data_IF_956415848191
#
_entry.id   IF_956415848191
#
_cell.length_a   1.000
_cell.length_b   1.000
_cell.length_c   1.000
_cell.angle_alpha   90.00
_cell.angle_beta   90.00
_cell.angle_gamma   90.00
#
_symmetry.space_group_name_H-M   'P 1'
#
loop_
_entity.id
_entity.type
_entity.pdbx_description
1 polymer ?
#
# COMPACT_ATOMS: atom_id res chain seq x y z
N UNK A 1 6.34 21.31 7.80
CA UNK A 1 7.06 21.75 7.12
C UNK A 1 7.94 21.26 6.61
N UNK A 2 8.03 21.59 5.28
CA UNK A 2 9.65 20.96 4.44
C UNK A 2 10.66 21.45 5.01
N UNK A 3 11.43 20.39 4.83
CA UNK A 3 13.06 20.31 5.61
C UNK A 3 13.62 20.10 4.43
N UNK A 4 14.40 20.96 2.92
CA UNK A 4 14.93 21.01 2.27
C UNK A 4 16.56 20.81 2.65
N UNK A 5 16.96 19.46 2.57
CA UNK A 5 18.88 19.68 3.33
C UNK A 5 19.08 18.84 2.07
N UNK A 6 20.12 19.33 1.07
CA UNK A 6 20.78 18.26 -0.06
C UNK A 6 22.03 17.94 0.96
N UNK A 7 21.90 16.64 1.45
CA UNK A 7 23.37 16.20 2.03
C UNK A 7 22.69 15.45 3.59
N UNK A 8 23.25 14.14 3.84
CA UNK A 8 22.74 13.65 5.35
C UNK A 8 23.19 14.80 6.72
N UNK A 9 21.72 15.42 6.83
CA UNK A 9 22.21 16.12 8.15
C UNK A 9 21.83 14.96 9.49
N UNK A 10 22.72 15.24 10.50
CA UNK A 10 22.53 14.34 11.45
C UNK A 10 21.18 15.40 11.94
N UNK A 11 20.52 16.42 11.81
CA UNK A 11 19.70 17.07 12.31
C UNK A 11 18.20 16.01 11.22
N UNK A 12 18.19 16.44 10.01
CA UNK A 12 17.13 15.90 9.55
C UNK A 12 16.65 14.34 9.88
N UNK A 13 18.03 13.84 9.87
CA UNK A 13 17.37 12.22 10.22
C UNK A 13 16.85 11.98 11.85
N UNK A 14 17.31 12.93 13.06
CA UNK A 14 16.86 13.18 13.75
C UNK A 14 15.33 13.46 14.14
N UNK A 15 14.66 14.72 13.21
CA UNK A 15 13.67 15.08 12.90
C UNK A 15 13.00 13.70 12.29
N UNK A 16 13.34 12.88 11.04
CA UNK A 16 12.30 11.85 10.31
C UNK A 16 12.23 10.58 11.25
N UNK A 17 12.45 10.71 12.50
CA UNK A 17 12.74 9.60 13.03
C UNK A 17 11.85 10.12 14.58
N UNK A 18 11.55 11.26 14.72
CA UNK A 18 10.85 11.86 15.65
C UNK A 18 9.13 11.63 15.96
N UNK A 19 8.76 11.15 16.20
CA UNK A 19 7.12 10.93 16.30
C UNK A 19 6.24 12.30 16.30
N UNK A 20 6.54 13.09 17.10
CA UNK A 20 5.83 13.76 17.58
C UNK A 20 5.37 15.17 16.53
N UNK A 21 5.98 15.16 15.48
CA UNK A 21 5.97 16.22 13.86
C UNK A 21 5.23 15.33 12.88
N UNK A 22 4.78 15.56 11.93
CA UNK A 22 4.12 14.70 10.80
C UNK A 22 5.15 15.93 9.68
N UNK A 23 6.06 14.63 9.04
CA UNK A 23 6.91 15.34 8.28
C UNK A 23 7.02 14.68 6.77
N UNK A 24 7.68 14.91 5.88
CA UNK A 24 7.81 14.71 4.36
C UNK A 24 8.88 14.29 4.52
N UNK A 25 9.88 12.94 3.93
CA UNK A 25 11.49 12.83 3.83
C UNK A 25 11.72 12.37 2.64
N UNK A 26 12.27 13.59 1.54
CA UNK A 26 12.96 13.13 0.33
C UNK A 26 13.97 12.62 0.67
N UNK A 27 14.18 11.41 0.00
CA UNK A 27 15.83 11.32 0.07
C UNK A 27 15.86 10.07 -1.44
N UNK A 28 17.38 10.03 -2.20
CA UNK A 28 17.52 9.27 -3.14
C UNK A 28 17.49 7.39 -3.11
N UNK A 29 17.61 6.94 -3.63
CA UNK A 29 17.59 5.42 -3.62
C UNK A 29 19.01 5.08 -2.85
N UNK A 30 18.67 4.28 -1.77
CA UNK A 30 20.05 3.74 -1.54
C UNK A 30 20.42 4.70 0.06
N UNK A 31 19.80 5.87 0.40
CA UNK A 31 19.95 6.43 1.37
C UNK A 31 19.34 6.20 2.98
N UNK A 32 18.91 5.16 2.68
CA UNK A 32 18.19 4.07 4.51
C UNK A 32 16.77 4.85 4.89
N UNK A 33 16.16 5.25 3.56
CA UNK A 33 14.48 5.89 4.21
C UNK A 33 13.94 4.80 4.54
N UNK A 34 14.35 3.13 4.63
CA UNK A 34 13.43 2.36 5.24
C UNK A 34 13.94 1.79 6.43
N UNK A 35 15.42 2.01 7.41
CA UNK A 35 15.93 2.61 8.50
C UNK A 35 15.06 3.58 9.01
N UNK A 36 15.16 4.92 8.51
CA UNK A 36 14.44 5.73 8.91
C UNK A 36 12.86 5.78 9.45
N UNK A 37 12.03 5.09 8.49
CA UNK A 37 10.91 4.31 8.56
C UNK A 37 10.82 3.04 9.93
N UNK A 38 11.57 2.59 9.75
CA UNK A 38 11.71 1.63 11.23
C UNK A 38 12.14 1.81 12.55
N UNK A 39 12.76 2.89 12.48
CA UNK A 39 13.31 3.69 13.50
C UNK A 39 12.39 4.08 14.39
N UNK A 40 11.62 4.90 13.31
CA UNK A 40 10.16 5.80 13.77
C UNK A 40 9.22 5.03 14.22
N UNK A 41 8.72 3.77 13.47
CA UNK A 41 8.07 2.86 14.36
C UNK A 41 8.20 2.25 14.82
N UNK A 42 9.66 2.05 15.97
CA UNK A 42 10.08 1.95 17.28
C UNK A 42 10.09 2.86 18.05
N UNK A 43 10.09 4.07 17.94
CA UNK A 43 10.03 5.41 18.51
C UNK A 43 8.64 5.80 19.31
N UNK A 44 7.58 4.99 18.25
CA UNK A 44 5.88 5.38 18.19
C UNK A 44 5.73 4.48 18.92
N UNK A 45 6.32 2.76 19.16
CA UNK A 45 6.35 2.40 20.26
C UNK A 45 6.42 2.33 21.72
N UNK A 46 7.71 3.04 21.69
CA UNK A 46 8.43 3.47 23.13
C UNK A 46 7.68 4.58 23.79
N UNK A 47 6.99 5.52 23.01
CA UNK A 47 6.20 6.78 23.40
C UNK A 47 4.62 6.30 23.46
N UNK A 48 4.67 4.87 23.64
CA UNK A 48 3.23 3.91 24.09
C UNK A 48 2.15 3.76 23.33
N UNK A 49 2.40 4.32 22.04
CA UNK A 49 1.35 4.44 20.49
C UNK A 49 1.15 2.71 20.99
N UNK A 50 -0.30 2.20 20.91
CA UNK A 50 -0.38 0.65 20.03
C UNK A 50 -0.16 0.68 18.64
N UNK A 51 0.63 -0.81 18.52
CA UNK A 51 0.84 -1.55 17.29
C UNK A 51 -0.67 -1.37 16.47
N UNK A 52 -1.57 -1.77 17.07
CA UNK A 52 -2.77 -1.40 15.71
C UNK A 52 -3.27 0.19 15.29
N UNK A 53 -2.79 1.22 15.93
CA UNK A 53 -2.73 2.28 15.50
C UNK A 53 -1.75 2.85 14.24
N UNK A 54 -0.90 1.87 14.19
CA UNK A 54 0.78 2.40 13.40
C UNK A 54 0.31 1.77 11.74
N UNK A 55 -0.54 2.52 11.12
CA UNK A 55 0.06 1.51 9.79
C UNK A 55 1.18 2.19 9.17
N UNK A 56 1.59 1.18 8.50
CA UNK A 56 2.90 1.24 7.32
C UNK A 56 2.57 0.82 5.89
N UNK A 57 2.30 1.72 5.29
CA UNK A 57 2.38 1.59 3.62
C UNK A 57 3.55 1.49 3.22
N UNK A 58 4.05 0.06 1.68
CA UNK A 58 4.91 -0.18 1.51
C UNK A 58 4.18 -0.01 -0.29
N UNK A 59 4.95 0.04 -1.50
CA UNK A 59 5.03 -0.17 -2.85
C UNK A 59 4.77 -2.08 -3.27
N UNK A 60 5.91 -2.77 -2.59
CA UNK A 60 5.60 -3.72 -2.96
C UNK A 60 5.56 -4.94 -1.91
N UNK A 61 5.37 -6.14 -1.88
CA UNK A 61 5.29 -7.41 -1.01
C UNK A 61 6.36 -7.78 0.18
N UNK A 62 7.66 -7.54 -1.01
CA UNK A 62 9.13 -7.81 -0.31
C UNK A 62 9.34 -6.93 0.41
N UNK A 63 8.74 -5.15 0.02
CA UNK A 63 9.49 -4.65 1.31
C UNK A 63 8.86 -4.17 2.65
N UNK A 64 7.44 -4.76 2.59
CA UNK A 64 6.52 -4.73 3.61
C UNK A 64 7.17 -6.01 4.19
N UNK A 65 7.44 -6.94 3.76
CA UNK A 65 7.95 -8.25 4.60
C UNK A 65 9.41 -7.56 5.68
N UNK A 66 10.61 -7.64 4.57
CA UNK A 66 11.41 -6.67 5.29
C UNK A 66 11.16 -5.62 5.99
N UNK A 67 10.65 -4.71 5.80
CA UNK A 67 10.24 -3.87 7.23
C UNK A 67 9.97 -4.19 8.20
N UNK A 68 8.09 -5.21 8.10
CA UNK A 68 8.18 -6.32 9.65
C UNK A 68 9.72 -7.00 9.85
N UNK A 69 11.08 -7.68 9.37
CA UNK A 69 11.15 -8.52 9.86
C UNK A 69 12.55 -7.41 11.12
N UNK A 70 12.74 -6.34 10.30
CA UNK A 70 13.51 -5.70 10.64
C UNK A 70 13.21 -5.07 12.27
N UNK A 71 11.81 -4.53 12.21
CA UNK A 71 11.17 -3.93 13.21
C UNK A 71 11.33 -5.51 14.63
N UNK A 72 10.86 -6.56 14.13
CA UNK A 72 11.00 -7.61 14.99
C UNK A 72 12.34 -8.22 15.30
N UNK A 73 13.40 -7.93 14.52
CA UNK A 73 14.92 -7.76 15.00
C UNK A 73 15.54 -7.46 16.05
N UNK A 74 14.87 -5.89 15.67
CA UNK A 74 15.12 -4.74 16.06
C UNK A 74 14.82 -4.59 17.62
N UNK A 75 13.40 -4.66 17.69
CA UNK A 75 12.47 -5.13 19.27
C UNK A 75 13.61 -6.51 19.83
N UNK A 76 13.38 -7.56 18.79
CA UNK A 76 14.04 -9.13 19.90
C UNK A 76 15.51 -8.43 20.31
N UNK A 77 16.55 -7.70 19.76
CA UNK A 77 18.07 -7.19 20.86
C UNK A 77 17.71 -6.26 21.35
N UNK A 78 16.44 -5.31 21.28
CA UNK A 78 16.11 -4.34 22.57
C UNK A 78 15.89 -4.77 23.47
N UNK A 79 15.18 -5.84 23.26
CA UNK A 79 14.87 -6.78 24.89
C UNK A 79 15.70 -7.42 25.95
N UNK A 80 17.31 -7.74 24.91
CA UNK A 80 17.93 -8.36 25.42
C UNK A 80 18.11 -7.72 26.46
N UNK A 81 18.12 -6.20 26.25
CA UNK A 81 19.27 -4.95 27.20
C UNK A 81 17.53 -4.10 28.29
N UNK A 82 16.39 -4.48 27.27
CA UNK A 82 15.92 -3.80 28.59
C UNK A 82 13.72 -4.18 28.66
N UNK A 83 13.53 -4.40 29.71
CA UNK A 83 12.12 -4.94 30.47
C UNK A 83 11.06 -4.41 29.74
N UNK A 84 11.23 -3.43 29.08
CA UNK A 84 10.46 -2.51 28.40
C UNK A 84 10.14 -2.67 26.80
N UNK A 85 11.14 -3.11 26.38
CA UNK A 85 11.77 -3.48 25.22
C UNK A 85 11.18 -4.90 24.97
N UNK A 86 11.33 -5.96 26.28
CA UNK A 86 10.92 -7.23 26.01
C UNK A 86 9.40 -7.39 26.35
N UNK A 87 8.86 -6.85 26.81
CA UNK A 87 7.42 -6.69 26.83
C UNK A 87 6.64 -6.09 25.51
N UNK A 88 6.97 -5.00 24.58
CA UNK A 88 6.97 -4.51 23.34
C UNK A 88 7.18 -5.90 22.78
N UNK A 89 8.22 -6.49 22.48
CA UNK A 89 8.18 -7.40 21.59
C UNK A 89 7.63 -9.15 22.00
N UNK A 90 7.86 -9.06 23.05
CA UNK A 90 6.60 -10.49 23.67
C UNK A 90 5.10 -9.99 22.97
N UNK A 91 4.67 -8.86 23.54
CA UNK A 91 3.52 -8.77 22.96
C UNK A 91 2.83 -8.36 20.88
N UNK A 92 4.03 -8.44 20.83
CA UNK A 92 3.92 -8.24 19.00
C UNK A 92 4.39 -9.50 18.55
N UNK A 93 5.05 -10.39 19.47
CA UNK A 93 5.45 -11.71 19.08
C UNK A 93 3.84 -12.35 19.03
N UNK A 94 3.03 -12.43 20.28
CA UNK A 94 1.57 -13.18 20.53
C UNK A 94 0.59 -12.89 19.36
N UNK A 95 1.07 -11.18 19.17
CA UNK A 95 -0.27 -10.48 18.14
C UNK A 95 0.73 -9.60 16.85
N UNK A 96 1.05 -11.05 16.25
CA UNK A 96 1.34 -10.40 14.96
C UNK A 96 1.00 -9.79 13.99
N UNK A 97 -0.35 -9.93 14.10
CA UNK A 97 -1.74 -9.34 13.27
C UNK A 97 -1.73 -8.24 13.67
N UNK A 98 -1.49 -7.34 15.32
CA UNK A 98 -1.61 -5.97 15.40
C UNK A 98 -0.26 -5.24 14.40
N UNK A 99 0.25 -5.60 13.62
CA UNK A 99 1.53 -5.09 12.97
C UNK A 99 1.15 -4.48 11.52
N UNK A 100 0.47 -3.83 11.58
CA UNK A 100 -0.06 -2.88 10.28
C UNK A 100 0.45 -2.54 8.96
N UNK A 101 1.47 -3.60 8.94
CA UNK A 101 2.65 -3.36 7.84
C UNK A 101 2.12 -4.34 6.24
N UNK A 102 1.75 -3.10 5.35
CA UNK A 102 1.32 -3.43 3.82
C UNK A 102 1.01 -2.69 2.98
N UNK A 103 1.16 -3.29 1.59
CA UNK A 103 0.86 -2.51 0.46
C UNK A 103 -0.12 -1.19 0.24
N UNK A 104 0.01 -0.85 -0.83
CA UNK A 104 -1.22 0.27 -0.83
C UNK A 104 -2.15 -0.51 -1.28
N UNK A 105 -2.11 -1.75 -2.72
CA UNK A 105 -3.18 -2.22 -2.91
C UNK A 105 -3.88 -3.28 -1.92
N UNK A 106 -3.13 -3.91 -1.03
CA UNK A 106 -3.64 -4.39 -0.47
C UNK A 106 -4.52 -3.71 1.52
N UNK A 107 -3.99 -2.67 1.27
CA UNK A 107 -4.65 -1.60 2.32
C UNK A 107 -6.17 -1.12 1.16
N UNK A 108 -6.08 -0.85 0.54
CA UNK A 108 -7.51 -0.55 -0.55
C UNK A 108 -7.94 -1.53 -0.60
N UNK A 109 -7.57 -2.62 -0.66
CA UNK A 109 -8.55 -4.10 -0.83
C UNK A 109 -9.47 -4.43 0.55
N UNK A 110 -8.60 -3.82 1.74
CA UNK A 110 -8.96 -4.30 3.24
C UNK A 110 -10.06 -3.11 3.66
N UNK A 111 -9.94 -1.89 2.83
CA UNK A 111 -11.24 -0.75 2.93
C UNK A 111 -12.13 -1.24 2.30
N UNK A 112 -11.72 -2.15 1.26
CA UNK A 112 -13.49 -2.03 0.28
C UNK A 112 -14.33 -3.25 0.85
N UNK A 113 -13.47 -4.20 1.55
CA UNK A 113 -14.07 -5.14 2.28
C UNK A 113 -14.50 -5.05 3.64
N UNK A 114 -13.74 -3.61 4.32
CA UNK A 114 -14.77 -3.22 5.59
C UNK A 114 -15.96 -2.11 5.29
N UNK A 115 -15.80 -1.59 4.04
CA UNK A 115 -16.98 -0.89 3.51
C UNK A 115 -17.26 -1.07 2.36
N UNK A 116 -18.19 -2.00 2.01
CA UNK A 116 -18.43 -2.30 0.36
C UNK A 116 -19.52 -1.45 0.09
N UNK A 117 -20.56 -1.69 0.96
CA UNK A 117 -21.88 -0.85 0.34
C UNK A 117 -21.43 0.80 0.27
N UNK A 118 -20.24 1.43 0.96
CA UNK A 118 -20.16 2.90 0.60
C UNK A 118 -18.68 2.60 -1.21
N UNK A 119 -18.47 2.04 -1.36
CA UNK A 119 -17.79 1.40 -2.62
C UNK A 119 -19.14 1.49 -3.71
N UNK A 120 -20.44 0.81 -3.76
CA UNK A 120 -21.22 0.39 -4.23
C UNK A 120 -20.84 -1.21 -4.83
N UNK A 121 -20.38 -2.21 -3.66
CA UNK A 121 -19.66 -3.11 -4.05
C UNK A 121 -20.46 -4.44 -3.07
N UNK A 122 -20.65 -5.98 -3.54
CA UNK A 122 -21.51 -6.80 -2.91
C UNK A 122 -20.21 -7.15 -1.74
N UNK A 123 -21.41 -7.26 -0.77
CA UNK A 123 -20.68 -7.56 0.65
C UNK A 123 -19.43 -9.24 0.04
N UNK A 124 -19.86 -9.96 -0.83
CA UNK A 124 -19.01 -10.98 -0.90
C UNK A 124 -18.30 -10.93 -2.25
N UNK A 125 -17.62 -10.00 -2.81
CA UNK A 125 -17.25 -9.34 -3.68
C UNK A 125 -15.65 -9.97 -3.49
N UNK A 126 -15.17 -10.49 -4.72
CA UNK A 126 -13.94 -11.48 -4.84
C UNK A 126 -12.92 -10.49 -5.72
N UNK A 127 -11.61 -10.85 -5.92
CA UNK A 127 -10.72 -10.30 -6.75
C UNK A 127 -10.54 -11.71 -7.59
N UNK A 128 -10.83 -10.99 -8.74
CA UNK A 128 -10.49 -12.30 -10.01
C UNK A 128 -9.22 -12.64 -9.98
N UNK A 129 -8.87 -13.88 -10.16
CA UNK A 129 -7.58 -14.17 -10.15
C UNK A 129 -6.83 -14.32 -11.52
N UNK A 130 -5.76 -14.42 -11.88
CA UNK A 130 -5.24 -14.57 -13.49
C UNK A 130 -5.91 -15.55 -14.43
N UNK A 131 -6.52 -16.31 -14.08
CA UNK A 131 -7.37 -17.71 -14.85
C UNK A 131 -8.75 -17.00 -15.01
N UNK A 132 -9.33 -16.21 -14.43
CA UNK A 132 -10.75 -15.65 -14.86
C UNK A 132 -10.60 -14.12 -15.13
N UNK A 133 -9.36 -13.11 -15.17
CA UNK A 133 -9.25 -12.38 -16.19
C UNK A 133 -9.47 -12.06 -17.49
N UNK A 134 -8.93 -13.33 -18.16
CA UNK A 134 -9.15 -13.68 -19.76
C UNK A 134 -10.51 -13.28 -20.36
N UNK A 135 -11.06 -14.55 -19.33
CA UNK A 135 -13.12 -14.31 -19.39
C UNK A 135 -13.36 -12.72 -19.30
N UNK A 136 -12.82 -12.48 -18.12
CA UNK A 136 -14.17 -11.39 -17.73
C UNK A 136 -13.52 -10.39 -18.94
N UNK A 137 -12.60 -10.06 -19.13
CA UNK A 137 -11.96 -9.16 -20.56
C UNK A 137 -12.31 -9.52 -22.05
N UNK A 138 -12.68 -10.68 -22.09
CA UNK A 138 -13.47 -11.04 -23.30
C UNK A 138 -14.63 -10.41 -22.99
N UNK A 139 -15.39 -11.08 -22.26
CA UNK A 139 -16.74 -10.84 -21.79
C UNK A 139 -17.26 -9.07 -21.55
N UNK A 140 -16.06 -8.22 -21.26
CA UNK A 140 -16.23 -6.72 -21.44
C UNK A 140 -16.07 -6.16 -22.62
N UNK A 141 -15.49 -6.68 -23.63
CA UNK A 141 -15.00 -6.06 -24.66
C UNK A 141 -16.18 -6.41 -25.72
N UNK A 142 -17.09 -7.74 -25.70
CA UNK A 142 -18.24 -8.22 -26.21
C UNK A 142 -19.29 -7.21 -25.72
N UNK A 143 -19.20 -6.82 -24.59
CA UNK A 143 -20.42 -6.18 -24.30
C UNK A 143 -20.17 -4.42 -24.79
N UNK A 144 -18.80 -4.07 -24.61
CA UNK A 144 -18.94 -2.64 -25.28
C UNK A 144 -19.38 -2.84 -26.65
N UNK A 145 -18.48 -3.88 -27.50
CA UNK A 145 -19.12 -3.91 -29.24
C UNK A 145 -19.96 -3.90 -29.51
N UNK A 146 -21.38 -4.79 -28.23
CA UNK A 146 -22.83 -4.68 -28.30
C UNK A 146 -23.06 -3.38 -28.04
N UNK A 147 -23.08 -2.43 -27.39
CA UNK A 147 -23.35 -0.95 -26.94
C UNK A 147 -22.90 -0.06 -28.00
N UNK A 148 -21.58 -0.25 -28.44
CA UNK A 148 -20.73 0.83 -29.59
C UNK A 148 -21.74 0.05 -31.13
N UNK A 149 -21.76 -1.12 -31.49
CA UNK A 149 -22.63 -1.58 -32.36
C UNK A 149 -24.12 -0.69 -32.54
N UNK A 150 -24.36 -0.59 -31.33
CA UNK A 150 -26.04 -0.13 -31.06
C UNK A 150 -26.12 1.55 -30.86
N UNK A 151 -24.97 2.07 -30.52
CA UNK A 151 -24.84 3.19 -31.00
C UNK A 151 -24.36 3.97 -32.43
N UNK A 152 -23.58 3.40 -33.16
CA UNK A 152 -23.08 3.14 -34.71
C UNK A 152 -24.34 3.07 -35.56
N UNK A 153 -25.86 2.48 -35.13
CA UNK A 153 -27.20 2.58 -36.07
C UNK A 153 -27.89 3.52 -35.75
N UNK A 154 -27.12 4.70 -34.75
CA UNK A 154 -28.21 6.16 -34.27
C UNK A 154 -27.01 7.01 -34.62
N UNK A 155 -25.82 7.21 -35.09
CA UNK A 155 -24.44 7.78 -34.95
C UNK A 155 -23.70 7.65 -36.28
N UNK A 156 -23.81 8.66 -37.02
CA UNK A 156 -22.83 8.23 -38.43
C UNK A 156 -21.34 8.58 -37.47
N UNK A 157 -20.93 9.43 -37.21
CA UNK A 157 -19.47 9.57 -36.48
C UNK A 157 -19.22 8.20 -35.69
N UNK A 158 -20.25 7.63 -35.15
CA UNK A 158 -19.65 6.59 -34.47
C UNK A 158 -19.18 5.24 -35.47
N UNK A 159 -20.38 4.90 -36.25
CA UNK A 159 -20.30 3.93 -37.71
C UNK A 159 -18.46 4.56 -38.46
N UNK A 160 -18.52 5.32 -38.64
CA UNK A 160 -17.42 6.08 -39.29
C UNK A 160 -15.89 5.78 -38.70
N UNK A 161 -15.62 6.08 -36.87
CA UNK A 161 -14.76 4.75 -36.77
C UNK A 161 -14.91 3.45 -36.62
N UNK A 162 -15.95 3.33 -36.19
CA UNK A 162 -15.97 1.78 -36.14
C UNK A 162 -15.43 1.09 -37.94
N UNK A 163 -15.86 1.81 -38.86
CA UNK A 163 -15.88 1.52 -40.18
C UNK A 163 -13.54 1.69 -40.67
N UNK A 164 -13.22 2.68 -39.38
CA UNK A 164 -11.83 3.27 -39.38
C UNK A 164 -11.14 2.22 -38.76
N UNK A 165 -11.40 1.55 -37.63
CA UNK A 165 -10.81 0.41 -36.62
C UNK A 165 -11.20 -1.08 -37.07
N UNK A 166 -11.66 -1.20 -38.38
CA UNK A 166 -11.91 -2.50 -39.05
C UNK A 166 -10.78 -2.85 -39.85
N UNK A 167 -10.51 -1.36 -40.97
CA UNK A 167 -9.59 -1.61 -41.38
C UNK A 167 -8.16 -1.22 -40.91
N UNK A 168 -8.18 -1.27 -39.87
CA UNK A 168 -6.55 -1.97 -38.96
C UNK A 168 -6.15 -2.55 -38.51
N UNK A 169 -6.01 -3.95 -39.22
CA UNK A 169 -5.81 -5.29 -38.67
C UNK A 169 -4.36 -4.74 -37.26
N UNK A 170 -5.40 -5.29 -35.75
CA UNK A 170 -4.20 -5.66 -34.99
C UNK A 170 -4.03 -7.00 -34.52
#
# INVERSE_FOLDING_TARGET
RAVSSGGESPDARRLAVDPTHNLVLEASAGTGKTTVLVERYLNLLRAGVDPSNVLAITFTRKAAVEMRARIFDELRDAAKRSEEAFRHWRRLRDRPGDVAITTIDAFCLSLLREFPLEADLDPGFGVADETEVPRLMAQALDRVQRVIGGLALRDEGVSLLLSLLDTTDL
#
